data_IF_179252831239
#
_entry.id   IF_179252831239
#
_cell.length_a   1.000
_cell.length_b   1.000
_cell.length_c   1.000
_cell.angle_alpha   90.00
_cell.angle_beta   90.00
_cell.angle_gamma   90.00
#
_symmetry.space_group_name_H-M   'P 1'
#
loop_
_entity.id
_entity.type
_entity.pdbx_description
1 polymer ?
2 non-polymer ?
3 non-polymer ?
4 water ?
#
# COMPACT_ATOMS: atom_id res chain seq x y z
N UNK A 24 -23.57 -9.15 -28.42
CA UNK A 24 -23.98 -9.03 -29.81
C UNK A 24 -23.18 -7.95 -30.54
N UNK A 25 -23.48 -6.69 -30.23
CA UNK A 25 -22.76 -5.56 -30.82
C UNK A 25 -22.12 -4.70 -29.73
N UNK A 26 -21.03 -4.01 -30.06
CA UNK A 26 -20.33 -3.19 -29.08
C UNK A 26 -19.79 -1.88 -29.64
N UNK A 27 -19.38 -0.99 -28.74
CA UNK A 27 -18.86 0.32 -29.13
C UNK A 27 -17.78 0.81 -28.17
N UNK A 28 -16.79 1.54 -28.71
CA UNK A 28 -15.76 2.20 -27.90
C UNK A 28 -16.41 3.35 -27.14
N UNK A 29 -16.05 3.54 -25.88
CA UNK A 29 -16.79 4.49 -25.06
C UNK A 29 -15.93 5.19 -24.01
N UNK A 30 -16.43 6.36 -23.59
CA UNK A 30 -15.79 7.17 -22.56
C UNK A 30 -16.72 7.26 -21.37
N UNK A 31 -16.16 7.16 -20.16
CA UNK A 31 -16.95 7.30 -18.95
C UNK A 31 -17.19 8.76 -18.63
N UNK A 32 -18.45 9.19 -18.75
CA UNK A 32 -18.82 10.55 -18.39
C UNK A 32 -18.94 10.69 -16.88
N UNK A 33 -19.68 9.77 -16.28
CA UNK A 33 -19.87 9.76 -14.83
C UNK A 33 -20.02 8.35 -14.31
N UNK A 34 -19.80 8.20 -13.00
CA UNK A 34 -19.94 6.90 -12.35
C UNK A 34 -20.89 6.97 -11.16
N UNK A 35 -21.70 5.93 -10.99
CA UNK A 35 -22.56 5.78 -9.83
C UNK A 35 -21.95 4.75 -8.89
N UNK A 36 -21.22 5.22 -7.89
CA UNK A 36 -20.46 4.35 -7.00
C UNK A 36 -21.33 3.55 -6.02
N UNK A 37 -22.63 3.85 -6.01
CA UNK A 37 -23.56 3.11 -5.18
C UNK A 37 -24.25 2.00 -5.94
N UNK A 38 -24.66 2.30 -7.17
CA UNK A 38 -25.41 1.36 -7.98
C UNK A 38 -24.51 0.44 -8.79
N UNK A 39 -23.21 0.75 -8.80
CA UNK A 39 -22.25 0.07 -9.68
C UNK A 39 -22.68 0.27 -11.13
N UNK A 40 -22.92 1.52 -11.49
CA UNK A 40 -23.43 1.87 -12.80
C UNK A 40 -22.65 3.05 -13.37
N UNK A 41 -22.55 3.13 -14.70
CA UNK A 41 -21.84 4.24 -15.33
C UNK A 41 -22.66 4.98 -16.37
N UNK A 42 -22.23 6.19 -16.71
CA UNK A 42 -22.78 6.93 -17.82
C UNK A 42 -21.73 7.02 -18.92
N UNK A 43 -22.12 6.62 -20.12
CA UNK A 43 -21.16 6.42 -21.20
C UNK A 43 -21.44 7.31 -22.41
N UNK A 44 -20.38 7.69 -23.11
CA UNK A 44 -20.51 8.43 -24.35
C UNK A 44 -19.65 7.82 -25.45
N UNK A 45 -20.29 7.42 -26.55
CA UNK A 45 -19.60 6.88 -27.70
C UNK A 45 -18.50 7.83 -28.14
N UNK A 46 -17.33 7.29 -28.46
CA UNK A 46 -16.21 8.13 -28.89
C UNK A 46 -16.10 8.18 -30.41
N UNK A 47 -16.82 7.30 -31.08
CA UNK A 47 -16.91 7.33 -32.55
C UNK A 47 -18.36 7.55 -32.95
N UNK A 48 -18.56 7.92 -34.23
CA UNK A 48 -19.90 8.16 -34.76
C UNK A 48 -20.63 6.83 -35.00
N UNK A 49 -21.85 6.72 -34.45
CA UNK A 49 -22.63 5.49 -34.55
C UNK A 49 -23.34 5.33 -35.89
N UNK A 50 -23.36 4.10 -36.40
CA UNK A 50 -24.03 3.76 -37.66
C UNK A 50 -23.97 4.89 -38.69
N UNK A 56 -28.60 9.47 -37.15
CA UNK A 56 -29.30 10.39 -36.25
C UNK A 56 -28.72 10.31 -34.84
N UNK A 57 -28.14 11.43 -34.39
CA UNK A 57 -27.52 11.60 -33.06
C UNK A 57 -25.99 11.77 -33.13
N UNK A 58 -25.31 10.80 -33.74
CA UNK A 58 -23.84 10.80 -33.88
C UNK A 58 -23.08 10.22 -32.68
N UNK A 59 -23.15 10.89 -31.53
CA UNK A 59 -22.48 10.39 -30.32
C UNK A 59 -23.48 10.02 -29.25
N UNK A 60 -24.05 8.80 -29.35
CA UNK A 60 -25.07 8.30 -28.43
C UNK A 60 -24.56 8.13 -27.00
N UNK A 61 -25.43 8.38 -26.03
CA UNK A 61 -25.11 8.23 -24.62
C UNK A 61 -25.87 7.06 -24.01
N UNK A 62 -25.30 6.45 -22.99
CA UNK A 62 -25.91 5.30 -22.33
C UNK A 62 -25.93 5.53 -20.82
N UNK A 63 -27.09 5.29 -20.20
CA UNK A 63 -27.26 5.61 -18.79
C UNK A 63 -27.52 4.38 -17.93
N UNK A 64 -27.15 4.51 -16.65
CA UNK A 64 -27.32 3.44 -15.67
C UNK A 64 -26.90 2.07 -16.22
N UNK A 65 -25.77 2.05 -16.91
CA UNK A 65 -25.22 0.80 -17.43
C UNK A 65 -24.20 0.22 -16.46
N UNK A 66 -24.39 -1.05 -16.07
CA UNK A 66 -23.62 -1.71 -15.02
C UNK A 66 -22.29 -2.28 -15.50
N UNK A 67 -21.47 -2.72 -14.55
CA UNK A 67 -20.19 -3.34 -14.85
C UNK A 67 -19.89 -4.48 -13.87
N UNK A 68 -18.98 -5.37 -14.25
CA UNK A 68 -18.58 -6.48 -13.39
C UNK A 68 -17.82 -6.02 -12.16
N UNK A 69 -18.20 -6.54 -11.00
CA UNK A 69 -17.44 -6.33 -9.77
C UNK A 69 -16.97 -7.65 -9.21
N UNK A 70 -15.85 -7.64 -8.49
CA UNK A 70 -15.34 -8.85 -7.87
C UNK A 70 -15.81 -8.98 -6.43
N UNK A 71 -16.44 -10.10 -6.10
CA UNK A 71 -16.92 -10.33 -4.76
C UNK A 71 -17.72 -11.60 -4.59
N UNK A 72 -18.11 -11.86 -3.35
CA UNK A 72 -18.89 -13.03 -2.99
C UNK A 72 -19.07 -13.01 -1.49
N UNK A 73 -20.29 -13.27 -1.03
CA UNK A 73 -20.60 -13.14 0.38
C UNK A 73 -20.38 -11.70 0.81
N UNK A 74 -19.80 -11.52 2.00
CA UNK A 74 -19.53 -10.18 2.53
C UNK A 74 -18.27 -9.53 1.94
N UNK A 75 -17.48 -10.31 1.21
CA UNK A 75 -16.21 -9.82 0.71
C UNK A 75 -16.24 -9.24 -0.68
N UNK A 76 -15.26 -8.41 -1.00
CA UNK A 76 -15.18 -7.84 -2.34
C UNK A 76 -13.87 -7.12 -2.65
N UNK A 77 -13.63 -6.89 -3.93
CA UNK A 77 -12.49 -6.09 -4.37
C UNK A 77 -12.97 -5.00 -5.32
N UNK A 78 -12.76 -3.75 -4.93
CA UNK A 78 -13.21 -2.61 -5.71
C UNK A 78 -12.07 -1.98 -6.52
N UNK A 79 -12.32 -1.75 -7.81
CA UNK A 79 -11.36 -1.07 -8.70
C UNK A 79 -11.83 0.34 -9.03
N UNK A 80 -10.88 1.29 -9.15
CA UNK A 80 -11.20 2.72 -9.33
C UNK A 80 -11.63 3.13 -10.74
N UNK A 81 -12.75 2.60 -11.21
CA UNK A 81 -13.33 3.06 -12.47
C UNK A 81 -13.88 4.46 -12.29
N UNK A 82 -13.42 5.41 -13.11
CA UNK A 82 -13.81 6.80 -12.94
C UNK A 82 -14.01 7.56 -14.26
N UNK A 83 -14.65 8.72 -14.16
CA UNK A 83 -14.91 9.58 -15.31
C UNK A 83 -13.62 9.89 -16.04
N UNK A 84 -13.63 9.72 -17.35
CA UNK A 84 -12.44 9.90 -18.16
C UNK A 84 -11.94 8.57 -18.69
N UNK A 85 -12.28 7.50 -17.97
CA UNK A 85 -11.86 6.15 -18.35
C UNK A 85 -12.44 5.71 -19.70
N UNK A 86 -11.71 4.86 -20.39
CA UNK A 86 -12.14 4.30 -21.67
C UNK A 86 -12.51 2.83 -21.50
N UNK A 87 -13.41 2.36 -22.37
CA UNK A 87 -13.83 0.97 -22.34
C UNK A 87 -14.75 0.67 -23.50
N UNK A 88 -15.60 -0.33 -23.33
CA UNK A 88 -16.52 -0.73 -24.37
C UNK A 88 -17.86 -1.17 -23.79
N UNK A 89 -18.93 -0.61 -24.32
CA UNK A 89 -20.27 -1.07 -23.94
C UNK A 89 -20.72 -2.18 -24.90
N UNK A 90 -21.32 -3.22 -24.34
CA UNK A 90 -21.82 -4.32 -25.14
C UNK A 90 -23.32 -4.45 -24.97
N UNK A 91 -24.02 -4.79 -26.06
CA UNK A 91 -25.47 -4.90 -26.05
C UNK A 91 -26.01 -5.59 -27.30
N UNK A 92 -27.21 -5.20 -27.72
CA UNK A 92 -27.86 -5.79 -28.88
C UNK A 92 -29.06 -4.97 -29.33
N UNK A 108 -34.82 0.39 -7.74
CA UNK A 108 -34.71 -0.81 -6.91
C UNK A 108 -33.32 -0.92 -6.29
N UNK A 109 -32.78 -2.14 -6.26
CA UNK A 109 -31.47 -2.38 -5.67
C UNK A 109 -30.84 -3.68 -6.18
N UNK A 110 -29.54 -3.63 -6.45
CA UNK A 110 -28.81 -4.78 -6.95
C UNK A 110 -28.09 -5.52 -5.85
N UNK A 111 -26.90 -6.06 -6.15
CA UNK A 111 -26.32 -5.95 -7.49
C UNK A 111 -25.56 -7.23 -7.88
N UNK A 112 -25.67 -7.61 -9.14
CA UNK A 112 -25.04 -8.82 -9.65
C UNK A 112 -23.57 -8.58 -10.03
N UNK A 113 -22.70 -9.51 -9.67
CA UNK A 113 -21.26 -9.33 -9.90
C UNK A 113 -20.84 -9.51 -11.36
N UNK A 114 -21.51 -10.39 -12.09
CA UNK A 114 -21.26 -10.56 -13.52
C UNK A 114 -22.55 -10.35 -14.31
N UNK A 115 -22.76 -9.12 -14.81
CA UNK A 115 -24.02 -8.72 -15.44
C UNK A 115 -24.01 -8.88 -16.96
N UNK A 116 -22.85 -9.17 -17.54
CA UNK A 116 -22.75 -9.32 -18.99
C UNK A 116 -23.45 -10.57 -19.50
N UNK A 117 -24.11 -10.43 -20.64
CA UNK A 117 -24.85 -11.53 -21.23
C UNK A 117 -26.28 -11.60 -20.75
N UNK A 118 -26.52 -11.17 -19.51
CA UNK A 118 -27.85 -11.24 -18.92
C UNK A 118 -28.48 -9.87 -18.67
N UNK A 119 -27.72 -8.81 -18.93
CA UNK A 119 -28.25 -7.46 -18.93
C UNK A 119 -28.32 -6.96 -20.38
N UNK A 120 -29.25 -6.04 -20.66
CA UNK A 120 -29.38 -5.50 -22.02
C UNK A 120 -28.11 -4.78 -22.47
N UNK A 121 -27.24 -4.46 -21.50
CA UNK A 121 -25.96 -3.81 -21.78
C UNK A 121 -25.07 -3.79 -20.54
N UNK A 122 -23.76 -3.77 -20.76
CA UNK A 122 -22.81 -3.63 -19.66
C UNK A 122 -21.53 -2.96 -20.11
N UNK A 123 -20.78 -2.42 -19.14
CA UNK A 123 -19.53 -1.71 -19.44
C UNK A 123 -18.29 -2.56 -19.14
N UNK A 124 -17.33 -2.52 -20.05
CA UNK A 124 -16.09 -3.26 -19.86
C UNK A 124 -14.90 -2.32 -20.04
N UNK A 125 -14.15 -2.08 -18.95
CA UNK A 125 -12.96 -1.23 -19.00
C UNK A 125 -11.91 -1.78 -19.95
N UNK A 126 -11.32 -0.89 -20.74
CA UNK A 126 -10.24 -1.28 -21.63
C UNK A 126 -8.94 -0.65 -21.11
N UNK A 127 -8.38 -1.26 -20.07
CA UNK A 127 -7.21 -0.72 -19.38
C UNK A 127 -5.91 -0.98 -20.14
N UNK A 128 -4.94 -0.10 -19.95
CA UNK A 128 -3.65 -0.22 -20.62
C UNK A 128 -2.74 -1.19 -19.87
N UNK A 129 -2.08 -2.07 -20.61
CA UNK A 129 -1.19 -3.06 -20.01
C UNK A 129 0.09 -3.26 -20.83
N UNK A 130 0.10 -2.71 -22.04
CA UNK A 130 1.22 -2.89 -22.95
C UNK A 130 2.56 -2.44 -22.37
N UNK A 131 2.52 -1.44 -21.49
CA UNK A 131 3.74 -0.85 -20.93
C UNK A 131 4.13 -1.48 -19.59
N UNK A 132 3.44 -2.55 -19.22
CA UNK A 132 3.68 -3.21 -17.94
C UNK A 132 5.11 -3.69 -17.76
N UNK A 133 5.67 -3.41 -16.58
CA UNK A 133 6.97 -3.93 -16.19
C UNK A 133 6.77 -5.22 -15.43
N UNK A 134 7.87 -5.85 -15.03
CA UNK A 134 7.80 -7.10 -14.28
C UNK A 134 7.16 -6.87 -12.91
N UNK A 135 6.95 -5.60 -12.56
CA UNK A 135 6.39 -5.27 -11.26
C UNK A 135 4.86 -5.30 -11.22
N UNK A 136 4.22 -5.04 -12.36
CA UNK A 136 2.77 -5.07 -12.40
C UNK A 136 2.25 -6.42 -12.89
N UNK A 137 3.07 -7.11 -13.67
CA UNK A 137 2.69 -8.40 -14.23
C UNK A 137 3.88 -9.34 -14.13
N UNK A 138 3.66 -10.54 -13.59
CA UNK A 138 4.75 -11.47 -13.33
C UNK A 138 4.35 -12.89 -13.74
N UNK A 139 5.35 -13.77 -13.83
CA UNK A 139 5.12 -15.16 -14.23
C UNK A 139 4.92 -16.05 -13.02
N UNK A 140 5.26 -15.54 -11.84
CA UNK A 140 5.26 -16.34 -10.62
C UNK A 140 4.48 -15.72 -9.48
N UNK A 141 4.36 -14.40 -9.51
CA UNK A 141 3.76 -13.67 -8.38
C UNK A 141 2.33 -13.21 -8.63
N UNK A 142 1.52 -13.28 -7.58
CA UNK A 142 0.23 -12.61 -7.56
C UNK A 142 0.50 -11.16 -7.17
N UNK A 143 0.08 -10.23 -8.01
CA UNK A 143 0.39 -8.83 -7.75
C UNK A 143 -0.83 -7.91 -7.72
N UNK A 144 -1.07 -7.31 -6.57
CA UNK A 144 -2.06 -6.25 -6.48
C UNK A 144 -1.35 -4.91 -6.62
N UNK A 145 -1.84 -4.06 -7.51
CA UNK A 145 -1.20 -2.78 -7.76
C UNK A 145 -2.18 -1.69 -8.16
N UNK A 146 -1.78 -0.44 -7.96
CA UNK A 146 -2.59 0.70 -8.38
C UNK A 146 -1.72 1.80 -8.98
N UNK A 147 -1.89 2.02 -10.28
CA UNK A 147 -1.26 3.15 -10.96
C UNK A 147 0.27 3.10 -10.96
N UNK A 148 0.83 1.90 -11.07
CA UNK A 148 2.28 1.71 -10.94
C UNK A 148 2.86 2.48 -9.75
N UNK A 149 2.05 2.68 -8.71
CA UNK A 149 2.47 3.44 -7.54
C UNK A 149 2.43 2.60 -6.24
N UNK A 150 1.39 1.79 -6.10
CA UNK A 150 1.23 0.98 -4.90
C UNK A 150 1.19 -0.50 -5.21
N UNK A 151 1.88 -1.32 -4.41
CA UNK A 151 1.99 -2.74 -4.70
C UNK A 151 1.78 -3.64 -3.48
N UNK A 152 1.20 -4.81 -3.73
CA UNK A 152 1.28 -5.93 -2.81
C UNK A 152 1.57 -7.18 -3.62
N UNK A 153 2.76 -7.74 -3.48
CA UNK A 153 3.11 -8.93 -4.24
C UNK A 153 3.26 -10.18 -3.37
N UNK A 154 2.72 -11.28 -3.86
CA UNK A 154 2.76 -12.56 -3.16
C UNK A 154 3.45 -13.60 -4.04
N UNK A 155 4.66 -14.00 -3.65
CA UNK A 155 5.39 -14.97 -4.46
C UNK A 155 5.07 -16.39 -4.02
N UNK A 156 5.41 -17.38 -4.87
CA UNK A 156 5.04 -18.77 -4.58
C UNK A 156 6.01 -19.48 -3.64
N UNK A 157 6.96 -18.74 -3.07
CA UNK A 157 8.01 -19.36 -2.26
C UNK A 157 8.03 -18.88 -0.82
N UNK A 158 7.06 -18.04 -0.45
CA UNK A 158 6.96 -17.54 0.92
C UNK A 158 7.35 -16.08 1.08
N UNK A 159 7.61 -15.42 -0.04
CA UNK A 159 7.94 -14.00 -0.01
C UNK A 159 6.74 -13.09 -0.28
N UNK A 160 6.50 -12.17 0.64
CA UNK A 160 5.42 -11.20 0.48
C UNK A 160 5.98 -9.79 0.56
N UNK A 161 5.59 -8.95 -0.39
CA UNK A 161 6.10 -7.59 -0.42
C UNK A 161 4.98 -6.54 -0.57
N UNK A 162 4.88 -5.65 0.40
CA UNK A 162 3.96 -4.52 0.32
C UNK A 162 4.76 -3.22 0.28
N UNK A 163 4.65 -2.48 -0.82
CA UNK A 163 5.55 -1.36 -1.03
C UNK A 163 5.06 -0.31 -2.03
N UNK A 164 5.71 0.84 -2.04
CA UNK A 164 5.45 1.87 -3.05
C UNK A 164 6.71 2.20 -3.85
N UNK A 165 6.53 2.78 -5.02
CA UNK A 165 7.66 3.10 -5.90
C UNK A 165 8.67 4.02 -5.23
N UNK A 166 8.27 4.69 -4.15
CA UNK A 166 9.17 5.61 -3.47
C UNK A 166 10.21 4.87 -2.62
N UNK A 167 10.03 3.57 -2.46
CA UNK A 167 11.01 2.76 -1.77
C UNK A 167 10.60 2.30 -0.38
N UNK A 168 9.52 2.85 0.15
CA UNK A 168 8.98 2.40 1.42
C UNK A 168 8.51 0.95 1.28
N UNK A 169 8.98 0.08 2.17
CA UNK A 169 8.71 -1.35 2.03
C UNK A 169 8.36 -2.08 3.32
N UNK A 170 7.38 -2.96 3.23
CA UNK A 170 7.11 -3.95 4.26
C UNK A 170 7.29 -5.33 3.64
N UNK A 171 8.30 -6.07 4.09
CA UNK A 171 8.67 -7.31 3.44
C UNK A 171 8.65 -8.51 4.37
N UNK A 172 8.16 -9.64 3.84
CA UNK A 172 8.18 -10.89 4.58
C UNK A 172 8.85 -11.96 3.73
N UNK A 173 9.81 -12.66 4.34
CA UNK A 173 10.43 -13.80 3.68
C UNK A 173 10.22 -15.00 4.59
N UNK A 174 10.64 -16.19 4.12
CA UNK A 174 10.42 -17.40 4.94
C UNK A 174 10.99 -17.29 6.35
N UNK A 175 11.96 -16.42 6.59
CA UNK A 175 12.57 -16.33 7.92
C UNK A 175 12.74 -14.91 8.47
N UNK A 176 12.10 -13.94 7.85
CA UNK A 176 12.27 -12.57 8.30
C UNK A 176 11.06 -11.69 8.02
N UNK A 177 10.93 -10.65 8.84
CA UNK A 177 10.05 -9.54 8.56
C UNK A 177 10.91 -8.28 8.59
N UNK A 178 10.83 -7.49 7.53
CA UNK A 178 11.69 -6.31 7.43
C UNK A 178 10.86 -5.11 7.04
N UNK A 179 11.07 -4.01 7.76
CA UNK A 179 10.45 -2.74 7.43
C UNK A 179 11.51 -1.79 6.89
N UNK A 180 11.31 -1.29 5.69
CA UNK A 180 12.32 -0.45 5.05
C UNK A 180 11.88 1.00 4.90
N UNK A 181 12.61 1.89 5.57
CA UNK A 181 12.41 3.32 5.44
C UNK A 181 13.42 3.91 4.46
N UNK A 182 12.96 4.16 3.24
CA UNK A 182 13.80 4.75 2.18
C UNK A 182 14.51 6.03 2.62
N UNK A 183 14.16 6.54 3.80
CA UNK A 183 14.79 7.74 4.32
C UNK A 183 16.04 7.46 5.13
N UNK A 184 16.40 6.19 5.24
CA UNK A 184 17.62 5.81 5.93
C UNK A 184 17.40 5.06 7.21
N UNK A 185 16.44 4.14 7.20
CA UNK A 185 16.15 3.33 8.37
C UNK A 185 15.67 1.95 7.99
N UNK A 186 15.97 0.97 8.84
CA UNK A 186 15.53 -0.40 8.59
C UNK A 186 15.25 -1.15 9.89
N UNK A 187 14.04 -1.66 10.02
CA UNK A 187 13.67 -2.49 11.16
C UNK A 187 13.57 -3.96 10.73
N UNK A 188 14.21 -4.85 11.49
CA UNK A 188 14.32 -6.25 11.08
C UNK A 188 14.00 -7.23 12.20
N UNK A 189 13.11 -8.17 11.91
CA UNK A 189 12.84 -9.28 12.81
C UNK A 189 13.26 -10.58 12.15
N UNK A 190 14.26 -11.24 12.70
CA UNK A 190 14.83 -12.42 12.09
C UNK A 190 15.66 -13.21 13.11
N UNK A 191 15.58 -14.53 13.01
CA UNK A 191 16.35 -15.42 13.87
C UNK A 191 16.04 -15.23 15.34
N UNK A 192 14.81 -14.81 15.64
CA UNK A 192 14.41 -14.55 17.02
C UNK A 192 15.10 -13.34 17.62
N UNK A 193 15.51 -12.41 16.76
CA UNK A 193 16.14 -11.18 17.21
C UNK A 193 15.50 -10.00 16.51
N UNK A 194 15.52 -8.84 17.16
CA UNK A 194 15.01 -7.63 16.53
C UNK A 194 16.09 -6.56 16.43
N UNK A 195 16.13 -5.90 15.29
CA UNK A 195 17.17 -4.91 15.03
C UNK A 195 16.62 -3.67 14.35
N UNK A 196 17.06 -2.51 14.80
CA UNK A 196 16.86 -1.28 14.03
C UNK A 196 18.18 -0.63 13.73
N UNK A 197 18.42 -0.40 12.45
CA UNK A 197 19.57 0.39 12.02
C UNK A 197 19.10 1.60 11.24
N UNK A 198 19.47 2.78 11.70
CA UNK A 198 19.12 4.02 11.05
C UNK A 198 19.48 5.21 11.92
N UNK A 199 18.59 6.19 11.97
CA UNK A 199 18.83 7.39 12.75
C UNK A 199 18.29 7.32 14.16
N UNK A 200 18.06 8.48 14.75
CA UNK A 200 17.62 8.58 16.13
C UNK A 200 16.35 7.77 16.43
N UNK A 201 16.43 6.94 17.45
CA UNK A 201 15.27 6.22 17.95
C UNK A 201 14.64 6.99 19.11
N UNK A 202 13.31 7.10 19.10
CA UNK A 202 12.59 7.85 20.13
C UNK A 202 11.49 7.00 20.76
N UNK A 203 11.64 6.71 22.04
CA UNK A 203 10.64 5.95 22.77
C UNK A 203 10.09 6.75 23.95
N UNK A 204 8.93 7.39 23.74
CA UNK A 204 8.31 8.21 24.77
C UNK A 204 9.26 9.23 25.39
N UNK A 205 10.07 9.88 24.55
CA UNK A 205 11.00 10.88 25.04
C UNK A 205 12.43 10.35 25.16
N UNK A 206 12.55 9.10 25.58
CA UNK A 206 13.86 8.47 25.70
C UNK A 206 14.49 8.36 24.31
N UNK A 207 15.76 8.72 24.19
CA UNK A 207 16.41 8.79 22.88
C UNK A 207 17.67 7.94 22.74
N UNK A 208 17.83 7.33 21.58
CA UNK A 208 19.04 6.60 21.23
C UNK A 208 19.60 7.14 19.92
N UNK A 209 20.84 7.63 19.97
CA UNK A 209 21.48 8.22 18.79
C UNK A 209 21.71 7.19 17.69
N UNK A 210 22.04 7.66 16.47
CA UNK A 210 22.38 6.77 15.36
C UNK A 210 23.59 5.90 15.69
N UNK A 211 24.41 6.34 16.64
CA UNK A 211 25.61 5.60 17.02
C UNK A 211 25.43 4.79 18.29
N UNK A 212 24.19 4.69 18.76
CA UNK A 212 23.85 3.78 19.84
C UNK A 212 24.09 4.26 21.25
N UNK A 213 24.02 5.57 21.46
CA UNK A 213 24.08 6.14 22.81
C UNK A 213 22.69 6.56 23.22
N UNK A 214 22.35 6.37 24.50
CA UNK A 214 21.00 6.67 24.94
C UNK A 214 20.93 7.69 26.09
N UNK A 215 19.80 8.39 26.13
CA UNK A 215 19.52 9.40 27.14
C UNK A 215 18.03 9.39 27.38
N UNK A 216 17.61 9.27 28.63
CA UNK A 216 16.18 9.23 28.94
C UNK A 216 15.55 10.60 28.69
N UNK A 217 14.24 10.68 28.87
CA UNK A 217 13.50 11.92 28.65
C UNK A 217 14.00 13.05 29.55
N UNK A 218 14.54 12.70 30.70
CA UNK A 218 14.98 13.69 31.68
C UNK A 218 16.36 14.27 31.41
N UNK A 219 17.05 13.75 30.39
CA UNK A 219 18.37 14.22 30.04
C UNK A 219 19.48 13.33 30.56
N UNK A 220 19.12 12.38 31.42
CA UNK A 220 20.09 11.44 31.97
C UNK A 220 20.65 10.52 30.89
N UNK A 221 21.94 10.64 30.62
CA UNK A 221 22.59 9.78 29.64
C UNK A 221 23.39 8.67 30.30
N UNK A 222 23.17 7.44 29.84
CA UNK A 222 23.82 6.27 30.41
C UNK A 222 25.35 6.38 30.45
N UNK A 223 25.90 7.12 29.50
CA UNK A 223 27.35 7.19 29.33
C UNK A 223 27.94 8.51 29.85
N UNK A 224 27.07 9.47 30.14
CA UNK A 224 27.54 10.80 30.52
C UNK A 224 27.16 11.19 31.95
N UNK A 225 26.26 10.42 32.56
CA UNK A 225 25.74 10.78 33.87
C UNK A 225 26.77 10.62 34.98
N UNK A 226 26.54 11.36 36.07
CA UNK A 226 27.41 11.29 37.24
C UNK A 226 26.57 11.22 38.50
N UNK A 227 27.20 10.80 39.60
CA UNK A 227 26.52 10.69 40.88
C UNK A 227 27.16 11.61 41.91
N UNK A 228 26.32 12.34 42.66
CA UNK A 228 26.80 13.07 43.84
C UNK A 228 27.01 12.11 45.03
N UNK A 229 28.15 12.23 45.70
CA UNK A 229 28.48 11.36 46.83
C UNK A 229 28.59 12.16 48.13
N UNK A 230 27.88 11.71 49.16
CA UNK A 230 27.79 12.46 50.41
C UNK A 230 28.63 11.87 51.55
N UNK A 231 29.06 12.73 52.47
CA UNK A 231 29.76 12.31 53.67
C UNK A 231 31.14 11.70 53.47
N UNK A 232 32.08 12.50 52.97
CA UNK A 232 33.45 12.04 52.79
C UNK A 232 34.47 13.14 53.08
N UNK A 233 35.73 12.76 53.25
CA UNK A 233 36.80 13.72 53.47
C UNK A 233 37.45 14.12 52.15
N UNK A 234 37.28 15.39 51.76
CA UNK A 234 37.94 15.91 50.56
C UNK A 234 39.42 15.58 50.63
N UNK A 235 39.88 14.73 49.73
CA UNK A 235 41.27 14.29 49.72
C UNK A 235 41.98 14.57 48.42
N UNK A 236 42.93 13.72 48.08
CA UNK A 236 43.69 13.85 46.84
C UNK A 236 43.80 12.53 46.12
N UNK A 237 43.05 11.53 46.60
CA UNK A 237 43.05 10.21 46.01
C UNK A 237 41.81 10.01 45.14
N UNK A 238 41.78 8.90 44.41
CA UNK A 238 40.67 8.59 43.52
C UNK A 238 40.35 7.10 43.48
N UNK A 239 39.15 6.74 43.91
CA UNK A 239 38.71 5.34 43.89
C UNK A 239 37.55 5.17 42.90
N UNK A 240 37.33 3.94 42.47
CA UNK A 240 36.25 3.63 41.54
C UNK A 240 35.16 2.85 42.26
N UNK A 241 33.91 3.27 42.06
CA UNK A 241 32.78 2.63 42.74
C UNK A 241 32.54 1.22 42.23
N UNK A 242 31.53 0.56 42.81
CA UNK A 242 31.11 -0.74 42.35
C UNK A 242 30.06 -0.56 41.26
N UNK A 243 29.50 -1.68 40.80
CA UNK A 243 28.37 -1.63 39.88
C UNK A 243 27.12 -1.20 40.66
N UNK A 244 26.07 -0.79 39.94
CA UNK A 244 24.86 -0.26 40.58
C UNK A 244 24.23 -1.24 41.57
N UNK A 245 23.32 -0.74 42.40
CA UNK A 245 22.61 -1.56 43.37
C UNK A 245 21.36 -2.20 42.76
#
# INVERSE_FOLDING_TARGET
GSMDALNFVTAIRGLINEQVAEVHTSLPVRVIGVDYGSKTVTLESIVKNTRSTEDEIDYPTFHDVPFMVNGGGTGRISFPIKAGDIGVVVFSERDPSNAFQTDGDTASSGTLIQPCGLYPACFIPKIATATDSSEEVDSEKVIISNNKQTYASFDPNGNISVYNTQGMKIDMTPNSIVLTDAGGGKLTLQGGTMTYKGGTVNLNGLTITPDGRMTDSGGIGLHTHTHPVRGVETGGSTVTSDKPNGG
#
